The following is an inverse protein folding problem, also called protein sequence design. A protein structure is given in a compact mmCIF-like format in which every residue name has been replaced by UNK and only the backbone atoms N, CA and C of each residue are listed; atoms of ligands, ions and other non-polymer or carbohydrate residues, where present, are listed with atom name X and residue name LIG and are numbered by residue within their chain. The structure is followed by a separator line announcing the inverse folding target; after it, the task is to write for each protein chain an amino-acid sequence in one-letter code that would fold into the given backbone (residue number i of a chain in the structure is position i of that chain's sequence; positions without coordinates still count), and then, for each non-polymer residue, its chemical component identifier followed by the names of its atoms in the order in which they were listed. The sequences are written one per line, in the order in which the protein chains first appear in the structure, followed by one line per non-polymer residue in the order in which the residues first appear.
data_IF_859785891541
#
_entry.id   IF_859785891541
#
_cell.length_a   1.000
_cell.length_b   1.000
_cell.length_c   1.000
_cell.angle_alpha   90.00
_cell.angle_beta   90.00
_cell.angle_gamma   90.00
#
_symmetry.space_group_name_H-M   'P 1'
#
loop_
_entity.id
_entity.type
_entity.pdbx_description
1 polymer ?
#
# COMPACT_ATOMS: atom_id res chain seq x y z
N UNK A 1 -41.79 42.53 15.36
CA UNK A 1 -42.43 41.31 14.68
C UNK A 1 -41.82 40.75 13.44
N UNK A 2 -42.52 41.75 12.14
CA UNK A 2 -42.15 41.45 11.02
C UNK A 2 -40.24 41.38 10.43
N UNK A 3 -39.43 42.13 11.04
CA UNK A 3 -38.32 42.37 11.07
C UNK A 3 -37.54 41.54 11.67
N UNK A 4 -37.65 40.45 12.45
CA UNK A 4 -36.95 39.41 13.18
C UNK A 4 -37.51 37.74 12.45
N UNK A 5 -38.18 38.23 11.62
CA UNK A 5 -38.52 37.34 10.86
C UNK A 5 -37.51 36.91 9.37
N UNK A 6 -37.97 38.24 9.12
CA UNK A 6 -36.73 38.17 7.97
C UNK A 6 -35.32 38.38 8.39
N UNK A 7 -35.10 39.16 9.21
CA UNK A 7 -33.22 38.65 9.48
C UNK A 7 -33.02 37.19 9.97
N UNK A 8 -33.99 36.65 10.59
CA UNK A 8 -33.85 34.70 11.05
C UNK A 8 -33.79 33.72 9.59
N UNK A 9 -35.22 34.49 8.44
CA UNK A 9 -34.77 33.93 7.27
C UNK A 9 -33.60 34.27 6.73
N UNK A 10 -32.85 35.19 6.41
CA UNK A 10 -31.55 35.86 5.84
C UNK A 10 -30.46 35.39 6.38
N UNK A 11 -30.26 35.14 7.95
CA UNK A 11 -29.16 34.24 8.41
C UNK A 11 -29.29 32.91 8.43
N UNK A 12 -30.28 31.90 7.73
CA UNK A 12 -30.69 31.18 7.70
C UNK A 12 -30.23 30.36 6.58
N UNK A 13 -30.69 31.13 5.46
CA UNK A 13 -29.97 31.39 3.92
C UNK A 13 -28.65 31.47 3.67
N UNK A 14 -28.29 32.56 4.58
CA UNK A 14 -26.73 33.07 4.49
C UNK A 14 -25.54 31.60 5.29
N UNK A 15 -26.21 31.14 5.99
CA UNK A 15 -26.15 30.02 6.76
C UNK A 15 -25.76 29.15 5.90
N UNK A 16 -26.77 28.33 4.77
CA UNK A 16 -26.85 27.47 4.02
C UNK A 16 -26.34 27.76 2.64
N UNK A 17 -26.00 29.06 2.36
CA UNK A 17 -25.00 29.36 1.15
C UNK A 17 -23.62 29.41 1.67
N UNK A 18 -23.22 29.77 3.02
CA UNK A 18 -21.47 29.69 3.34
C UNK A 18 -21.49 28.56 3.76
N UNK A 19 -22.53 27.28 4.61
CA UNK A 19 -22.18 26.01 4.36
C UNK A 19 -21.98 25.48 3.08
N UNK A 20 -22.63 25.30 2.10
CA UNK A 20 -22.67 24.86 0.77
C UNK A 20 -21.53 25.37 0.09
N UNK A 21 -21.32 26.48 -0.02
CA UNK A 21 -20.00 27.06 -0.44
C UNK A 21 -18.54 26.44 0.04
N UNK A 22 -18.33 26.40 1.58
CA UNK A 22 -17.52 25.64 2.19
C UNK A 22 -17.19 24.32 1.95
N UNK A 23 -18.30 23.50 1.46
CA UNK A 23 -18.88 22.42 1.49
C UNK A 23 -18.27 22.36 -0.15
N UNK A 24 -18.04 23.11 -1.02
CA UNK A 24 -17.51 23.12 -2.24
C UNK A 24 -16.51 23.17 -2.21
N UNK A 25 -15.91 24.17 -1.56
CA UNK A 25 -14.47 24.30 -1.67
C UNK A 25 -13.97 23.54 -0.86
N UNK A 26 -14.14 22.32 -0.10
CA UNK A 26 -13.58 21.67 0.50
C UNK A 26 -13.06 20.11 -0.51
N UNK A 27 -14.65 19.86 -0.95
CA UNK A 27 -14.33 19.12 -2.45
C UNK A 27 -13.01 19.60 -3.32
N UNK A 28 -12.63 20.22 -3.50
CA UNK A 28 -11.85 20.96 -4.46
C UNK A 28 -10.63 21.14 -3.65
N UNK A 29 -9.90 20.32 -2.78
CA UNK A 29 -8.59 20.04 -2.30
C UNK A 29 -8.41 19.07 -2.64
N UNK A 30 -8.44 18.09 -3.88
CA UNK A 30 -7.76 17.21 -4.05
C UNK A 30 -6.49 17.13 -4.76
N UNK A 31 -5.68 18.41 -4.36
CA UNK A 31 -4.61 18.18 -5.08
C UNK A 31 -3.71 17.13 -4.34
N UNK A 32 -3.20 16.49 -5.28
CA UNK A 32 -2.42 15.10 -4.99
C UNK A 32 -0.49 15.48 -4.28
N UNK A 33 -0.63 15.58 -3.06
CA UNK A 33 0.69 15.79 -2.71
C UNK A 33 1.65 14.72 -3.25
N UNK A 34 2.88 14.68 -2.91
CA UNK A 34 3.59 13.33 -3.30
C UNK A 34 4.14 12.95 -1.97
N UNK A 35 3.53 11.67 -1.79
CA UNK A 35 4.39 10.88 -0.80
C UNK A 35 4.85 10.09 -0.58
N UNK A 36 5.91 9.97 0.82
CA UNK A 36 6.26 9.31 1.18
C UNK A 36 6.00 8.09 1.53
N UNK A 37 6.44 6.87 1.11
CA UNK A 37 6.09 5.40 1.83
C UNK A 37 7.49 4.49 2.00
N UNK A 38 7.11 4.42 3.49
CA UNK A 38 8.51 3.41 4.50
C UNK A 38 8.13 2.10 4.15
N UNK A 39 9.36 1.37 3.63
CA UNK A 39 9.73 0.47 3.40
C UNK A 39 10.58 -0.05 4.45
N UNK A 40 10.30 -0.79 5.82
CA UNK A 40 11.33 -1.31 6.41
C UNK A 40 11.71 -2.70 5.49
N UNK A 41 13.09 -2.10 5.22
CA UNK A 41 13.20 -3.71 4.03
C UNK A 41 14.63 -4.32 5.16
N UNK A 42 14.50 -5.68 4.87
CA UNK A 42 14.86 -6.74 5.85
C UNK A 42 13.83 -8.25 5.58
N UNK A 43 14.50 -9.38 5.92
CA UNK A 43 13.69 -10.72 6.30
C UNK A 43 12.71 -10.26 6.84
N UNK A 44 11.33 -10.71 7.47
CA UNK A 44 10.38 -10.32 8.15
C UNK A 44 10.22 -11.94 8.51
N UNK A 45 10.80 -12.57 10.06
CA UNK A 45 10.17 -13.77 10.25
C UNK A 45 9.25 -13.86 11.65
N UNK A 46 7.79 -14.15 11.30
CA UNK A 46 7.00 -14.02 12.46
C UNK A 46 5.41 -14.72 11.40
N UNK A 47 4.65 -15.33 12.26
CA UNK A 47 3.44 -15.70 11.57
C UNK A 47 2.77 -14.61 10.75
N UNK A 48 2.91 -13.10 11.28
CA UNK A 48 1.74 -11.86 11.08
C UNK A 48 2.95 -11.48 10.08
N UNK A 49 3.98 -11.89 9.45
CA UNK A 49 4.80 -11.17 8.88
C UNK A 49 4.63 -10.92 7.10
N UNK A 50 4.14 -9.54 6.48
CA UNK A 50 3.37 -9.05 6.00
C UNK A 50 4.66 -9.00 4.94
N UNK A 51 4.26 -9.98 3.58
CA UNK A 51 5.20 -9.87 2.35
C UNK A 51 5.05 -8.06 1.91
N UNK A 52 6.23 -8.03 1.51
CA UNK A 52 6.48 -6.65 0.69
C UNK A 52 5.43 -6.14 -0.66
N UNK A 53 5.28 -7.74 -1.41
CA UNK A 53 4.23 -7.25 -2.56
C UNK A 53 2.57 -6.75 -2.19
N UNK A 54 2.28 -7.69 -0.79
CA UNK A 54 1.15 -7.32 -0.35
C UNK A 54 0.54 -5.89 0.67
N UNK A 55 1.99 -5.41 0.77
CA UNK A 55 1.74 -3.96 1.39
C UNK A 55 1.74 -2.90 -0.05
N UNK A 56 2.46 -3.80 -1.36
CA UNK A 56 2.22 -2.64 -2.24
C UNK A 56 0.96 -2.71 -3.05
N UNK A 57 0.51 -3.44 -2.90
CA UNK A 57 -1.21 -3.66 -3.25
C UNK A 57 -2.21 -3.08 -2.35
N UNK A 58 -1.69 -3.17 -1.19
CA UNK A 58 -3.16 -1.80 -0.40
C UNK A 58 -2.42 -0.93 -0.73
N UNK A 59 -1.30 -0.26 -1.23
CA UNK A 59 -1.12 1.15 -1.17
C UNK A 59 -1.17 1.61 -2.82
N UNK A 60 -1.37 2.81 -3.44
CA UNK A 60 -1.75 3.29 -4.33
C UNK A 60 -0.26 4.54 -4.42
N UNK A 61 0.13 4.01 -5.70
CA UNK A 61 1.31 4.86 -5.88
C UNK A 61 1.22 5.71 -7.31
N UNK A 62 1.18 7.15 -7.09
CA UNK A 62 1.49 7.82 -8.41
C UNK A 62 2.68 8.24 -8.38
N UNK A 63 2.85 9.18 -9.96
CA UNK A 63 4.03 9.79 -10.65
C UNK A 63 4.44 10.97 -9.23
N UNK A 64 5.45 11.28 -8.67
CA UNK A 64 6.31 12.08 -7.53
C UNK A 64 6.06 11.39 -6.27
N UNK A 65 5.29 10.37 -5.93
CA UNK A 65 5.52 9.87 -4.52
C UNK A 65 7.29 9.11 -5.10
N UNK A 66 7.37 8.93 -3.14
CA UNK A 66 8.80 8.64 -3.13
C UNK A 66 8.75 7.12 -2.57
N UNK A 67 9.65 5.84 -2.43
CA UNK A 67 9.77 5.05 -1.19
C UNK A 67 10.86 5.06 -0.67
N UNK A 68 10.95 4.90 0.61
CA UNK A 68 12.03 5.07 1.26
C UNK A 68 12.36 3.73 2.22
N UNK A 69 13.34 3.13 1.78
CA UNK A 69 13.75 1.97 1.94
C UNK A 69 14.31 2.17 3.44
N UNK A 70 14.58 1.79 4.34
CA UNK A 70 15.38 1.59 5.52
C UNK A 70 16.23 0.12 5.87
N UNK A 71 17.74 -0.26 5.82
CA UNK A 71 17.68 -1.09 6.29
C UNK A 71 18.90 -0.90 6.69
N UNK A 72 19.54 -2.41 7.61
CA UNK A 72 20.88 -2.18 8.03
C UNK A 72 22.46 -2.24 6.80
N UNK A 73 22.96 -1.52 6.84
CA UNK A 73 24.15 -1.22 6.02
C UNK A 73 24.98 -2.26 5.67
N UNK A 74 25.32 -2.89 5.28
CA UNK A 74 26.38 -4.14 4.81
C UNK A 74 25.59 -5.45 5.08
N UNK A 75 24.57 -5.10 5.84
CA UNK A 75 23.64 -6.71 5.93
C UNK A 75 23.06 -7.14 4.39
N UNK A 76 22.35 -6.15 4.19
CA UNK A 76 21.64 -5.91 3.11
C UNK A 76 21.87 -4.64 1.93
N UNK A 77 21.06 -4.80 1.32
CA UNK A 77 21.03 -3.53 -0.05
C UNK A 77 19.58 -3.75 -0.74
N UNK A 78 19.43 -2.41 -1.37
CA UNK A 78 18.22 -2.34 -2.23
C UNK A 78 18.59 -2.17 -3.77
N UNK A 79 18.23 -3.17 -4.75
CA UNK A 79 18.94 -3.34 -6.31
C UNK A 79 17.47 -2.69 -7.07
N UNK A 80 17.49 -1.96 -7.98
CA UNK A 80 16.60 -1.80 -8.92
C UNK A 80 16.61 -2.33 -10.09
N UNK A 81 15.82 -3.46 -10.26
CA UNK A 81 16.30 -4.37 -11.39
C UNK A 81 14.57 -4.58 -12.29
N UNK A 82 15.28 -5.04 -13.63
CA UNK A 82 14.17 -5.14 -14.54
C UNK A 82 13.25 -6.62 -14.23
N UNK A 83 12.16 -6.41 -14.73
CA UNK A 83 11.23 -7.97 -14.44
C UNK A 83 11.80 -9.31 -14.22
N UNK A 84 12.72 -9.49 -15.54
CA UNK A 84 13.23 -11.26 -15.57
C UNK A 84 14.39 -11.19 -14.68
N UNK A 85 15.18 -10.51 -13.78
CA UNK A 85 16.10 -10.55 -12.41
C UNK A 85 14.99 -10.20 -11.30
N UNK A 86 13.96 -9.76 -11.61
CA UNK A 86 13.18 -9.67 -9.97
C UNK A 86 12.79 -10.87 -10.14
N UNK A 87 12.22 -11.79 -11.33
CA UNK A 87 11.54 -13.35 -10.89
C UNK A 87 12.60 -14.58 -10.64
N UNK A 88 13.96 -14.18 -10.93
CA UNK A 88 14.84 -14.97 -10.96
C UNK A 88 16.19 -14.21 -9.71
N UNK A 89 15.55 -13.52 -9.03
CA UNK A 89 16.68 -13.00 -7.99
C UNK A 89 18.04 -12.79 -8.65
N UNK A 90 18.45 -12.42 -9.80
CA UNK A 90 19.64 -11.75 -10.37
C UNK A 90 19.85 -11.10 -10.02
N UNK A 91 21.20 -10.78 -9.20
CA UNK A 91 21.69 -9.19 -8.84
C UNK A 91 22.90 -9.02 -9.99
N UNK A 92 23.79 -9.43 -10.90
CA UNK A 92 24.70 -9.33 -11.98
C UNK A 92 24.28 -7.86 -12.44
N UNK A 93 22.88 -7.55 -12.53
CA UNK A 93 23.29 -6.46 -13.81
C UNK A 93 22.14 -5.39 -13.07
N UNK A 94 22.28 -5.34 -11.86
CA UNK A 94 20.88 -3.90 -11.99
C UNK A 94 20.84 -2.69 -12.55
N UNK A 95 20.16 -1.98 -12.41
CA UNK A 95 19.46 -0.95 -13.26
C UNK A 95 19.69 0.27 -12.01
N UNK A 96 20.03 0.30 -10.95
CA UNK A 96 20.78 1.06 -9.50
C UNK A 96 20.74 -0.01 -8.27
N UNK A 97 21.94 0.47 -7.45
CA UNK A 97 22.48 -0.48 -6.53
C UNK A 97 22.27 0.72 -5.24
N UNK A 98 21.63 0.26 -4.14
CA UNK A 98 21.84 1.12 -3.23
C UNK A 98 22.39 0.50 -1.81
N UNK A 99 23.47 0.83 -1.03
CA UNK A 99 23.89 0.66 -0.07
C UNK A 99 24.27 1.03 1.27
N UNK A 100 23.28 2.37 1.32
CA UNK A 100 23.10 3.06 2.36
C UNK A 100 22.67 3.08 3.72
N UNK A 101 22.00 2.10 3.28
CA UNK A 101 20.94 1.57 4.60
C UNK A 101 19.67 2.75 5.01
N UNK A 102 19.57 3.71 4.16
CA UNK A 102 18.75 4.47 4.12
C UNK A 102 18.24 5.33 2.78
N UNK A 103 17.23 4.54 1.26
CA UNK A 103 17.19 4.92 0.26
C UNK A 103 16.24 5.99 0.14
N UNK A 104 16.02 7.13 -0.52
CA UNK A 104 15.05 7.34 -0.98
C UNK A 104 14.76 7.00 -2.56
N UNK A 105 13.89 6.82 -3.13
CA UNK A 105 13.51 6.27 -4.57
C UNK A 105 12.30 7.14 -4.78
N UNK A 106 12.59 8.01 -5.88
CA UNK A 106 11.49 8.67 -6.58
C UNK A 106 10.82 8.04 -7.65
N UNK A 107 9.10 7.82 -8.15
CA UNK A 107 8.70 7.13 -8.67
C UNK A 107 8.24 8.10 -9.69
N UNK A 108 9.22 8.05 -10.99
CA UNK A 108 9.01 9.14 -11.89
C UNK A 108 8.25 9.53 -13.27
N UNK A 109 7.79 7.54 -13.50
CA UNK A 109 7.01 7.50 -14.64
C UNK A 109 5.84 6.30 -13.71
N UNK A 110 4.89 5.86 -14.70
CA UNK A 110 3.81 5.43 -14.81
C UNK A 110 4.91 3.62 -14.74
N UNK A 111 3.90 2.53 -14.62
CA UNK A 111 4.16 1.44 -14.67
C UNK A 111 4.99 0.73 -13.64
N UNK A 112 5.47 -0.66 -13.82
CA UNK A 112 6.29 -1.03 -12.41
C UNK A 112 7.68 -1.07 -12.29
N UNK A 113 7.75 -0.81 -11.51
CA UNK A 113 9.38 -0.75 -10.42
C UNK A 113 9.40 -2.26 -9.79
N UNK A 114 10.64 -2.87 -9.96
CA UNK A 114 10.99 -3.94 -9.16
C UNK A 114 12.41 -3.80 -8.81
N UNK A 115 12.27 -4.44 -7.37
CA UNK A 115 13.14 -4.00 -6.42
C UNK A 115 13.47 -5.40 -5.88
N UNK A 116 14.79 -5.47 -5.33
CA UNK A 116 15.11 -6.94 -4.91
C UNK A 116 16.10 -6.54 -3.76
N UNK A 117 16.31 -7.89 -2.85
CA UNK A 117 17.63 -7.57 -2.56
C UNK A 117 19.16 -8.15 -2.80
N UNK A 118 19.93 -7.35 -2.53
CA UNK A 118 21.41 -7.31 -3.13
C UNK A 118 21.83 -8.85 -2.50
N UNK A 119 21.43 -9.67 -1.48
CA UNK A 119 21.57 -10.81 -1.24
C UNK A 119 20.61 -11.44 -1.86
N UNK A 120 21.01 -12.45 -2.67
CA UNK A 120 20.41 -13.17 -3.87
C UNK A 120 19.51 -14.30 -2.57
N UNK A 121 20.16 -14.69 -1.68
CA UNK A 121 19.14 -15.89 -0.87
C UNK A 121 18.38 -14.96 0.22
N UNK A 122 18.33 -13.56 0.41
CA UNK A 122 17.06 -12.88 0.92
C UNK A 122 16.08 -12.73 -0.23
N UNK A 123 16.57 -12.37 -1.22
CA UNK A 123 15.60 -12.11 -2.15
C UNK A 123 14.60 -13.23 -2.55
N UNK A 124 15.20 -14.36 -2.47
CA UNK A 124 14.65 -15.97 -2.77
C UNK A 124 13.72 -16.03 -1.62
N UNK A 125 14.12 -15.57 -0.55
CA UNK A 125 13.25 -16.04 1.03
C UNK A 125 12.22 -14.52 1.06
N UNK A 126 11.60 -14.48 -0.43
CA UNK A 126 10.67 -12.77 -0.98
C UNK A 126 11.35 -11.84 -0.40
N UNK A 127 12.48 -11.46 -0.17
CA UNK A 127 12.39 -9.55 0.14
C UNK A 127 13.36 -9.50 -1.37
N UNK A 128 11.96 -8.66 -1.78
CA UNK A 128 11.55 -8.39 -3.24
C UNK A 128 10.54 -7.80 -3.13
N UNK A 129 10.11 -6.34 -3.67
CA UNK A 129 8.93 -5.65 -4.16
C UNK A 129 9.04 -5.15 -5.32
N UNK A 130 7.66 -5.57 -5.91
CA UNK A 130 6.87 -4.53 -7.38
C UNK A 130 5.95 -3.91 -6.24
N UNK A 131 6.13 -2.43 -7.25
CA UNK A 131 5.36 -1.43 -7.16
C UNK A 131 4.50 -1.07 -8.23
N UNK A 132 3.36 -0.48 -8.68
CA UNK A 132 3.08 -0.33 -9.78
C UNK A 132 2.66 1.43 -9.92
N UNK A 133 2.81 2.07 -10.14
CA UNK A 133 2.65 3.23 -10.39
C UNK A 133 1.55 3.61 -11.31
N UNK A 134 0.99 4.59 -11.13
CA UNK A 134 -0.33 4.83 -12.07
C UNK A 134 -0.04 5.81 -12.84
N UNK A 135 -0.38 5.59 -14.32
CA UNK A 135 -0.86 6.65 -15.62
C UNK A 135 -1.63 7.81 -14.55
N UNK A 136 -0.92 9.11 -15.08
CA UNK A 136 -1.64 10.50 -14.94
C UNK A 136 -2.95 10.59 -15.79
N UNK A 137 -4.32 10.17 -15.94
CA UNK A 137 -5.56 10.45 -16.45
C UNK A 137 -5.57 11.33 -16.77
N UNK A 138 -4.90 12.83 -16.11
CA UNK A 138 -5.78 14.57 -15.67
C UNK A 138 -5.53 15.14 -17.21
N UNK A 139 -4.85 14.86 -18.40
CA UNK A 139 -4.69 15.31 -19.11
C UNK A 139 -5.26 14.56 -20.32
N UNK A 140 -5.89 13.09 -20.05
CA UNK A 140 -7.09 12.41 -21.03
C UNK A 140 -8.82 12.86 -21.11
N UNK A 141 -9.01 14.15 -20.38
CA UNK A 141 -9.89 15.30 -21.03
C UNK A 141 -10.22 15.62 -21.84
N UNK A 142 -9.03 16.15 -22.49
CA UNK A 142 -9.09 17.10 -23.39
C UNK A 142 -8.96 16.29 -25.19
N UNK A 143 -9.30 15.06 -25.02
CA UNK A 143 -8.90 14.24 -26.08
C UNK A 143 -8.92 13.09 -26.74
N UNK A 144 -10.93 12.77 -26.12
CA UNK A 144 -11.49 11.23 -26.43
C UNK A 144 -11.83 11.96 -27.48
N UNK A 145 -11.19 12.03 -28.45
CA UNK A 145 -12.09 11.60 -29.84
C UNK A 145 -11.32 10.86 -31.21
N UNK A 146 -11.15 9.89 -31.09
CA UNK A 146 -10.24 8.94 -31.97
C UNK A 146 -10.59 7.50 -30.88
N UNK A 147 -11.69 6.92 -32.05
CA UNK A 147 -12.02 5.45 -31.89
C UNK A 147 -10.97 4.96 -32.38
N UNK A 148 -9.87 4.42 -32.05
CA UNK A 148 -8.82 2.73 -32.75
C UNK A 148 -9.74 1.84 -31.98
N UNK A 149 -10.70 0.56 -32.70
CA UNK A 149 -10.77 -0.49 -32.06
C UNK A 149 -9.62 -1.56 -32.40
N UNK A 150 -9.26 -1.87 -31.10
CA UNK A 150 -8.38 -2.83 -30.62
C UNK A 150 -8.44 -4.11 -31.60
N UNK A 151 -8.10 -4.68 -32.32
CA UNK A 151 -7.73 -6.47 -32.57
C UNK A 151 -7.73 -6.91 -31.65
N UNK A 152 -8.83 -8.25 -32.07
CA UNK A 152 -8.77 -9.24 -31.30
C UNK A 152 -7.64 -10.07 -31.44
N UNK A 153 -6.95 -10.46 -30.09
CA UNK A 153 -6.03 -11.89 -29.92
C UNK A 153 -6.07 -12.95 -31.12
N UNK A 154 -5.20 -13.50 -31.73
CA UNK A 154 -5.57 -15.14 -32.48
C UNK A 154 -5.84 -15.66 -31.35
N UNK A 155 -6.97 -16.87 -31.98
CA UNK A 155 -7.43 -18.11 -31.32
C UNK A 155 -6.62 -18.92 -31.58
N UNK A 156 -5.90 -19.64 -30.44
CA UNK A 156 -4.88 -20.78 -30.90
C UNK A 156 -6.03 -21.96 -30.47
N UNK A 157 -6.21 -22.70 -31.82
CA UNK A 157 -7.01 -23.91 -31.19
C UNK A 157 -5.79 -24.82 -30.65
N UNK A 158 -6.18 -25.72 -30.15
CA UNK A 158 -5.62 -26.98 -29.13
C UNK A 158 -6.27 -28.35 -29.42
N UNK A 159 -6.24 -29.21 -30.48
CA UNK A 159 -6.90 -29.81 -30.40
C UNK A 159 -6.89 -30.91 -29.32
N UNK A 160 -7.87 -31.34 -28.64
CA UNK A 160 -8.35 -32.37 -27.54
C UNK A 160 -8.04 -33.98 -28.49
N UNK A 161 -7.17 -34.46 -28.05
CA UNK A 161 -7.02 -36.30 -27.85
C UNK A 161 -6.42 -37.03 -26.37
N UNK A 162 -7.53 -38.22 -26.34
CA UNK A 162 -7.04 -38.82 -24.66
C UNK A 162 -6.05 -39.55 -25.13
N UNK A 163 -5.14 -40.13 -24.26
CA UNK A 163 -4.42 -41.01 -23.52
C UNK A 163 -3.84 -42.77 -23.98
N UNK A 164 -3.11 -43.00 -23.62
CA UNK A 164 -3.63 -44.50 -22.85
C UNK A 164 -2.21 -44.19 -21.65
N UNK A 165 -3.11 -45.14 -20.53
CA UNK A 165 -1.65 -45.37 -19.42
C UNK A 165 -0.57 -46.94 -19.91
N UNK A 166 -0.20 -46.68 -18.81
CA UNK A 166 0.59 -48.11 -18.12
C UNK A 166 0.54 -47.92 -16.50
N UNK A 167 0.18 -49.23 -16.54
CA UNK A 167 0.19 -50.05 -15.14
C UNK A 167 1.03 -49.88 -14.26
N UNK A 168 1.03 -49.93 -12.34
CA UNK A 168 1.10 -50.72 -11.46
C UNK A 168 2.80 -50.31 -11.17
N UNK A 169 2.85 -50.48 -9.74
CA UNK A 169 3.79 -50.40 -8.78
C UNK A 169 3.90 -50.05 -7.27
N UNK A 170 3.30 -50.95 -6.68
CA UNK A 170 3.17 -50.24 -5.35
C UNK A 170 4.31 -50.12 -4.23
N UNK A 171 4.99 -49.21 -3.32
CA UNK A 171 5.75 -49.70 -2.11
C UNK A 171 5.16 -50.30 -1.35
N UNK A 172 5.74 -50.90 -0.24
CA UNK A 172 5.31 -51.54 0.67
C UNK A 172 5.20 -50.30 2.41
N UNK A 173 4.39 -51.00 3.06
CA UNK A 173 4.17 -49.92 4.53
C UNK A 173 5.14 -50.59 5.46
N UNK A 174 4.68 -49.80 6.24
CA UNK A 174 5.96 -50.31 7.97
C UNK A 174 7.00 -48.81 8.33
N UNK A 175 6.85 -48.57 9.40
CA UNK A 175 6.60 -48.78 10.35
C UNK A 175 6.62 -47.35 11.82
N UNK A 176 5.88 -48.00 12.81
CA UNK A 176 5.45 -46.38 13.67
C UNK A 176 7.23 -46.48 14.87
N UNK A 177 7.50 -45.41 15.16
CA UNK A 177 8.08 -44.69 16.39
C UNK A 177 7.65 -43.64 17.21
N UNK A 178 7.08 -43.18 17.87
CA UNK A 178 7.08 -42.10 18.54
C UNK A 178 7.75 -42.85 19.83
N UNK A 179 8.54 -41.96 20.79
CA UNK A 179 8.33 -41.06 21.82
C UNK A 179 9.17 -39.61 22.04
N UNK A 180 8.21 -38.56 22.28
CA UNK A 180 8.53 -37.32 23.14
C UNK A 180 9.67 -37.86 24.22
N UNK A 181 10.31 -36.69 24.78
CA UNK A 181 10.01 -36.16 25.88
C UNK A 181 10.48 -34.20 25.62
N UNK A 182 9.67 -33.59 26.39
CA UNK A 182 9.78 -32.17 26.90
C UNK A 182 10.97 -31.71 27.57
N UNK A 183 11.12 -30.24 27.42
CA UNK A 183 11.32 -29.43 28.62
C UNK A 183 10.33 -28.12 28.97
N UNK A 184 9.78 -28.16 29.95
CA UNK A 184 9.18 -27.05 30.42
C UNK A 184 9.94 -25.65 30.00
N UNK A 185 8.50 -25.11 29.98
CA UNK A 185 8.26 -23.26 30.54
C UNK A 185 7.88 -23.23 31.33
N UNK A 186 8.87 -22.00 31.94
CA UNK A 186 9.25 -21.39 33.27
C UNK A 186 8.44 -20.15 33.20
N UNK A 187 7.61 -19.58 34.13
CA UNK A 187 6.87 -19.00 33.93
C UNK A 187 7.57 -17.49 33.92
N UNK A 188 6.91 -15.97 33.34
CA UNK A 188 6.89 -14.67 33.76
C UNK A 188 8.21 -13.89 33.93
N UNK A 189 8.11 -12.40 33.82
CA UNK A 189 7.16 -11.39 34.46
C UNK A 189 6.68 -10.15 32.97
N UNK A 190 5.53 -10.00 33.36
CA UNK A 190 4.67 -8.59 32.84
C UNK A 190 5.58 -7.13 32.68
N UNK A 191 6.36 -6.87 31.71
CA UNK A 191 6.26 -5.79 31.84
C UNK A 191 5.45 -4.50 31.56
N UNK A 192 5.08 -3.83 32.64
CA UNK A 192 4.19 -2.36 32.65
C UNK A 192 4.92 -1.25 31.84
N UNK A 193 5.01 -1.20 31.43
CA UNK A 193 5.31 0.45 30.61
C UNK A 193 4.21 1.76 29.90
N UNK A 194 3.95 2.34 30.63
CA UNK A 194 2.67 3.11 30.52
C UNK A 194 3.17 3.81 29.18
N UNK A 195 2.16 3.97 28.39
CA UNK A 195 2.18 5.22 27.36
C UNK A 195 0.69 6.41 27.84
N UNK A 196 1.16 7.36 28.09
CA UNK A 196 -0.48 8.07 28.22
C UNK A 196 -0.37 8.66 26.75
N UNK A 197 -2.14 8.13 26.43
CA UNK A 197 -2.50 8.78 25.26
C UNK A 197 -3.60 10.12 25.68
N UNK A 198 -3.18 10.91 25.74
CA UNK A 198 -3.63 12.41 25.87
C UNK A 198 -4.91 12.46 24.61
N UNK A 199 -5.90 12.47 25.00
CA UNK A 199 -7.38 12.38 23.65
C UNK A 199 -7.15 14.16 23.78
N UNK A 200 -6.86 13.98 22.73
CA UNK A 200 -7.24 16.01 22.05
C UNK A 200 -8.30 15.67 20.71
N UNK A 201 -9.21 15.54 21.04
CA UNK A 201 -11.19 15.42 20.45
C UNK A 201 -12.37 15.92 21.48
N UNK A 202 -12.22 17.48 21.73
CA UNK A 202 -13.06 18.07 21.93
C UNK A 202 -12.87 19.57 22.06
N UNK A 203 -12.64 20.36 21.30
CA UNK A 203 -12.79 21.62 20.85
C UNK A 203 -13.34 21.94 19.32
N UNK A 204 -14.30 21.24 18.63
CA UNK A 204 -15.07 21.96 17.34
C UNK A 204 -16.58 21.81 17.81
N UNK A 205 -16.24 21.45 19.15
CA UNK A 205 -18.29 21.58 19.35
C UNK A 205 -18.64 22.89 20.58
N UNK A 206 -17.44 23.65 20.59
CA UNK A 206 -17.91 24.89 21.85
C UNK A 206 -18.29 26.14 20.83
N UNK A 207 -17.60 26.10 19.34
CA UNK A 207 -18.09 27.28 19.14
C UNK A 207 -19.74 27.40 18.29
N UNK A 208 -20.51 26.16 17.76
CA UNK A 208 -21.76 26.45 17.81
C UNK A 208 -22.88 26.48 18.62
N UNK A 209 -22.31 26.79 20.19
CA UNK A 209 -23.03 26.75 21.57
C UNK A 209 -23.15 27.73 22.19
N UNK A 210 -21.72 28.49 21.52
CA UNK A 210 -22.10 29.80 22.11
C UNK A 210 -22.68 31.23 21.21
N UNK A 211 -22.64 30.37 19.75
CA UNK A 211 -23.47 31.61 18.86
C UNK A 211 -24.74 31.25 19.16
N UNK A 212 -25.48 30.71 20.06
CA UNK A 212 -26.77 30.63 19.85
C UNK A 212 -27.53 30.88 21.65
N UNK A 213 -26.41 31.41 21.96
CA UNK A 213 -26.72 31.55 23.48
C UNK A 213 -26.70 33.81 23.41
N UNK A 214 -25.98 33.83 22.62
CA UNK A 214 -26.10 35.55 21.66
C UNK A 214 -27.22 36.57 21.17
N UNK A 215 -27.91 35.34 20.64
CA UNK A 215 -29.52 35.70 19.99
C UNK A 215 -31.04 35.84 20.70
N UNK A 216 -30.72 35.29 22.28
CA UNK A 216 -31.83 34.62 23.29
C UNK A 216 -31.97 36.16 23.74
N UNK A 217 -31.80 37.51 23.59
CA UNK A 217 -31.75 38.91 24.35
C UNK A 217 -32.58 39.57 22.99
#
# INVERSE_FOLDING_TARGET
MANSILITDYQRKAFNVVGLGLSFMLLMIQKGYARDFSVNWGLHNGTNAENYNQWAEKNRFQIGDSLVFTYTPNDDSVLQVNEDAYKNCSVESPLSSYTDGHTVFSLSHSGPYYFISGNKDNCKKNEKLVVVVLADRSNRSSTANETNPSSPPPSSSIDIMPSPAPSGGSPPAGTVENPTPAPSDESKPPNAASAVFMSVTASMGAVFAASTLLLGF
#
